data_IF_364582222935
#
_entry.id   IF_364582222935
#
_cell.length_a   1.000
_cell.length_b   1.000
_cell.length_c   1.000
_cell.angle_alpha   90.00
_cell.angle_beta   90.00
_cell.angle_gamma   90.00
#
_symmetry.space_group_name_H-M   'P 1'
#
loop_
_entity.id
_entity.type
_entity.pdbx_description
1 polymer ?
#
# COMPACT_ATOMS: atom_id res chain seq x y z
N UNK A 1 11.91 -16.62 -18.44
CA UNK A 1 10.76 -17.84 -18.43
C UNK A 1 11.06 -19.08 -16.83
N UNK A 2 12.13 -19.34 -16.77
CA UNK A 2 12.38 -20.01 -15.87
C UNK A 2 12.33 -19.27 -14.18
N UNK A 3 12.79 -18.15 -13.56
CA UNK A 3 12.28 -17.40 -13.09
C UNK A 3 11.11 -17.48 -12.59
N UNK A 4 10.10 -17.02 -13.37
CA UNK A 4 8.66 -16.72 -13.00
C UNK A 4 7.94 -18.38 -12.58
N UNK A 5 8.30 -19.34 -13.42
CA UNK A 5 8.03 -20.77 -13.15
C UNK A 5 8.37 -21.40 -11.82
N UNK A 6 9.66 -20.84 -11.04
CA UNK A 6 9.90 -21.36 -9.57
C UNK A 6 9.75 -20.50 -8.92
N UNK A 7 9.14 -19.09 -8.39
CA UNK A 7 8.75 -18.31 -8.37
C UNK A 7 6.83 -18.23 -7.86
N UNK A 8 6.49 -18.75 -9.00
CA UNK A 8 5.08 -18.69 -9.28
C UNK A 8 4.14 -20.07 -8.69
N UNK A 9 5.41 -21.33 -8.69
CA UNK A 9 5.36 -22.72 -8.55
C UNK A 9 3.98 -22.42 -7.33
N UNK A 10 2.97 -22.97 -7.43
CA UNK A 10 1.97 -23.65 -6.79
C UNK A 10 1.11 -22.30 -5.88
N UNK A 11 1.49 -21.07 -6.81
CA UNK A 11 0.65 -20.19 -6.31
C UNK A 11 -0.28 -19.75 -7.55
N UNK A 12 -1.92 -19.64 -7.21
CA UNK A 12 -2.83 -19.45 -8.59
C UNK A 12 -2.79 -18.27 -8.80
N UNK A 13 -2.48 -17.31 -8.15
CA UNK A 13 -2.38 -15.88 -9.40
C UNK A 13 -0.86 -15.44 -10.07
N UNK A 14 0.32 -16.17 -9.29
CA UNK A 14 1.78 -15.90 -9.69
C UNK A 14 2.00 -17.11 -10.66
N UNK A 15 1.40 -17.90 -11.38
CA UNK A 15 1.26 -18.57 -12.03
C UNK A 15 1.24 -18.70 -13.29
N UNK A 16 -0.32 -17.76 -13.24
CA UNK A 16 -0.93 -16.76 -14.65
C UNK A 16 -0.38 -16.45 -15.39
N UNK A 17 -0.49 -16.04 -16.46
CA UNK A 17 -0.93 -14.94 -17.78
C UNK A 17 -1.11 -13.36 -17.51
N UNK A 18 -1.77 -13.14 -15.91
CA UNK A 18 -2.91 -12.09 -15.61
C UNK A 18 -1.86 -11.51 -15.27
N UNK A 19 -2.32 -10.02 -15.22
CA UNK A 19 -2.01 -9.10 -14.79
C UNK A 19 -1.99 -9.01 -13.15
N UNK A 20 -1.12 -8.54 -12.48
CA UNK A 20 -1.33 -8.65 -10.73
C UNK A 20 -0.56 -7.64 -10.30
N UNK A 21 -0.55 -7.59 -8.28
CA UNK A 21 -0.57 -6.78 -8.00
C UNK A 21 1.44 -6.61 -7.44
N UNK A 22 2.06 -5.38 -7.24
CA UNK A 22 3.34 -5.71 -7.42
C UNK A 22 3.71 -6.09 -5.87
N UNK A 23 2.86 -5.07 -4.73
CA UNK A 23 3.15 -5.46 -3.73
C UNK A 23 3.42 -7.07 -2.99
N UNK A 24 1.95 -7.20 -3.13
CA UNK A 24 2.17 -8.66 -3.09
C UNK A 24 2.82 -9.89 -3.81
N UNK A 25 2.93 -9.21 -5.01
CA UNK A 25 4.24 -10.10 -5.57
C UNK A 25 5.83 -9.60 -4.91
N UNK A 26 5.78 -8.83 -4.12
CA UNK A 26 7.46 -8.56 -2.80
C UNK A 26 6.97 -9.14 -1.56
N UNK A 27 5.83 -9.55 -0.99
CA UNK A 27 5.77 -10.07 -0.14
C UNK A 27 6.42 -11.88 -0.42
N UNK A 28 5.23 -12.26 -1.68
CA UNK A 28 4.86 -13.58 -2.11
C UNK A 28 6.71 -14.19 -2.09
N UNK A 29 7.23 -12.62 -3.03
CA UNK A 29 9.19 -13.47 -3.42
C UNK A 29 9.72 -13.47 -1.46
N UNK A 30 9.82 -12.70 -1.25
CA UNK A 30 10.44 -12.14 0.21
C UNK A 30 9.82 -13.68 1.16
N UNK A 31 8.70 -14.55 0.99
CA UNK A 31 8.79 -15.52 1.70
C UNK A 31 9.38 -16.67 0.65
N UNK A 32 9.75 -16.66 -0.46
CA UNK A 32 9.71 -17.48 -1.47
C UNK A 32 11.62 -17.94 -0.73
N UNK A 33 12.36 -16.67 -0.74
CA UNK A 33 13.60 -16.59 -0.26
C UNK A 33 13.56 -16.85 0.79
N UNK A 34 12.89 -16.43 1.83
CA UNK A 34 12.98 -16.53 3.35
C UNK A 34 12.63 -18.13 3.78
N UNK A 35 11.73 -18.75 2.47
CA UNK A 35 12.24 -20.36 2.91
C UNK A 35 13.51 -21.21 2.19
N UNK A 36 13.64 -20.53 1.54
CA UNK A 36 14.87 -20.91 0.57
C UNK A 36 16.03 -20.95 1.53
N UNK A 37 16.64 -20.12 2.37
CA UNK A 37 17.63 -19.96 2.49
C UNK A 37 17.45 -20.53 4.51
N UNK A 38 16.08 -20.52 5.06
CA UNK A 38 15.65 -21.55 5.92
C UNK A 38 16.54 -22.80 5.48
N UNK A 39 15.81 -23.91 4.67
CA UNK A 39 16.10 -24.88 3.90
C UNK A 39 17.38 -25.10 3.41
N UNK A 40 18.13 -23.93 3.20
CA UNK A 40 19.46 -24.32 3.07
C UNK A 40 20.74 -24.77 3.76
N UNK A 41 20.21 -24.56 4.71
CA UNK A 41 21.44 -23.82 6.30
C UNK A 41 22.66 -22.78 5.74
N UNK A 42 22.84 -22.88 7.12
CA UNK A 42 24.09 -21.95 6.51
C UNK A 42 25.88 -22.05 5.59
N UNK A 43 25.12 -22.88 4.14
CA UNK A 43 26.03 -23.89 3.53
C UNK A 43 25.43 -23.45 2.04
N UNK A 44 24.34 -22.83 1.72
CA UNK A 44 23.91 -22.99 0.76
C UNK A 44 23.05 -21.20 0.08
N UNK A 45 22.79 -20.30 1.34
CA UNK A 45 22.76 -19.17 0.95
C UNK A 45 23.77 -18.64 0.95
N UNK A 46 23.91 -17.38 -0.47
CA UNK A 46 25.20 -16.26 -0.36
C UNK A 46 26.52 -16.56 0.35
N UNK A 47 26.95 -17.55 0.29
CA UNK A 47 28.62 -17.38 0.91
C UNK A 47 28.74 -17.51 2.76
N UNK A 48 27.91 -18.78 3.22
CA UNK A 48 28.41 -19.43 4.16
C UNK A 48 28.64 -18.79 5.30
N UNK A 49 28.35 -16.90 5.58
CA UNK A 49 29.02 -16.61 6.24
C UNK A 49 27.82 -16.45 7.78
N UNK A 50 27.79 -16.73 8.57
CA UNK A 50 27.54 -16.68 10.00
C UNK A 50 26.44 -15.94 10.52
N UNK A 51 27.01 -14.59 9.57
CA UNK A 51 26.68 -12.81 9.88
C UNK A 51 25.87 -12.69 9.08
N UNK A 52 25.58 -13.07 8.10
CA UNK A 52 24.21 -12.56 7.24
C UNK A 52 23.28 -12.65 7.36
N UNK A 53 22.43 -12.18 7.47
CA UNK A 53 20.85 -11.84 8.20
C UNK A 53 20.22 -11.92 6.75
N UNK A 54 19.13 -13.12 7.33
CA UNK A 54 18.02 -13.34 6.10
C UNK A 54 17.36 -12.33 5.31
N UNK A 55 17.41 -12.32 4.00
CA UNK A 55 17.10 -11.12 2.96
C UNK A 55 15.82 -10.67 3.49
N UNK A 56 14.81 -11.20 4.19
CA UNK A 56 13.35 -10.71 4.59
C UNK A 56 13.81 -9.78 5.79
N UNK A 57 14.70 -10.03 6.16
CA UNK A 57 14.94 -9.27 7.54
C UNK A 57 15.58 -7.91 7.56
N UNK A 58 16.26 -7.74 5.96
CA UNK A 58 16.95 -6.42 6.01
C UNK A 58 15.82 -5.27 5.39
N UNK A 59 14.25 -5.88 5.28
CA UNK A 59 13.30 -4.62 5.00
C UNK A 59 12.35 -4.67 6.20
N UNK A 60 12.61 -5.50 7.33
CA UNK A 60 11.45 -5.63 8.01
C UNK A 60 12.12 -4.39 9.49
N UNK A 61 11.21 -3.09 9.49
CA UNK A 61 10.91 -2.54 10.43
C UNK A 61 10.20 -2.55 11.67
N UNK A 62 9.99 -2.05 12.93
CA UNK A 62 8.70 -2.05 13.94
C UNK A 62 8.21 -0.64 13.58
N UNK A 63 6.38 -0.82 14.00
CA UNK A 63 5.59 -0.17 14.18
C UNK A 63 5.10 -0.02 15.33
N UNK A 64 5.24 1.15 16.13
CA UNK A 64 4.63 1.41 17.17
C UNK A 64 3.18 1.85 17.09
N UNK A 65 2.39 1.30 17.56
CA UNK A 65 0.61 2.17 17.51
C UNK A 65 0.97 2.74 19.02
N UNK A 66 0.49 3.75 18.99
CA UNK A 66 0.13 4.32 20.32
C UNK A 66 -2.07 4.17 20.86
N UNK A 67 -2.31 3.78 21.76
CA UNK A 67 -3.57 3.93 21.86
C UNK A 67 -4.07 4.33 23.21
N UNK A 68 -5.19 5.62 22.78
CA UNK A 68 -4.94 6.32 24.26
C UNK A 68 -6.65 6.14 24.22
N UNK A 69 -7.01 5.87 25.53
CA UNK A 69 -8.81 6.00 25.76
C UNK A 69 -8.96 7.22 25.87
N UNK A 70 -10.01 8.07 25.52
CA UNK A 70 -10.11 9.40 25.97
C UNK A 70 -10.96 9.50 27.23
N UNK A 71 -11.54 8.82 27.65
CA UNK A 71 -12.13 8.45 28.83
C UNK A 71 -11.47 8.95 30.23
N UNK A 72 -10.38 7.77 29.97
CA UNK A 72 -9.20 7.34 31.22
C UNK A 72 -8.24 8.18 30.98
N UNK A 73 -7.84 8.23 29.84
CA UNK A 73 -6.29 9.32 30.12
C UNK A 73 -5.11 7.61 29.54
N UNK A 74 -5.37 6.89 29.72
CA UNK A 74 -4.24 5.70 30.02
C UNK A 74 -4.60 5.31 28.49
N UNK A 75 -2.76 4.66 28.61
CA UNK A 75 -2.43 4.66 27.28
C UNK A 75 -1.90 2.79 26.83
N UNK A 76 -1.84 2.83 25.75
CA UNK A 76 -1.25 1.26 25.67
C UNK A 76 -0.62 1.60 24.56
N UNK A 77 0.48 1.13 24.24
CA UNK A 77 1.67 0.27 23.28
C UNK A 77 1.81 -0.70 23.01
N UNK A 78 1.65 -0.76 21.02
CA UNK A 78 1.59 -2.12 20.46
C UNK A 78 2.53 -1.84 19.41
N UNK A 79 3.59 -2.86 19.58
CA UNK A 79 4.41 -3.16 18.86
C UNK A 79 4.45 -4.00 17.86
N UNK A 80 4.36 -4.28 16.60
CA UNK A 80 4.32 -4.90 15.40
C UNK A 80 5.30 -4.86 14.46
N UNK A 81 5.57 -6.06 13.75
CA UNK A 81 7.04 -5.99 12.56
C UNK A 81 6.23 -6.06 11.22
N UNK A 82 6.56 -4.85 10.63
CA UNK A 82 6.37 -4.70 9.05
C UNK A 82 7.38 -4.79 8.50
N UNK A 83 6.92 -4.96 6.94
CA UNK A 83 8.29 -4.84 5.61
C UNK A 83 8.15 -4.00 4.58
N UNK A 84 6.57 -3.41 4.74
CA UNK A 84 6.27 -1.94 4.14
C UNK A 84 5.37 -1.40 4.60
N UNK A 85 5.60 -0.22 3.96
CA UNK A 85 5.07 0.91 4.71
C UNK A 85 3.67 1.10 3.76
N UNK A 86 2.13 1.00 4.38
CA UNK A 86 0.97 1.72 3.54
C UNK A 86 0.81 3.19 3.97
N UNK A 87 0.89 3.87 2.67
CA UNK A 87 0.37 5.30 2.47
C UNK A 87 -0.51 5.32 2.01
N UNK A 88 -1.70 6.19 2.53
CA UNK A 88 -2.97 6.91 1.99
C UNK A 88 -2.38 8.14 1.30
N UNK A 89 -3.25 8.13 0.22
CA UNK A 89 -2.75 9.56 -0.55
C UNK A 89 -4.20 10.39 0.22
N UNK A 90 -3.69 11.67 0.35
CA UNK A 90 -4.69 12.43 0.14
C UNK A 90 -5.03 13.39 -0.43
N UNK A 91 -5.94 12.76 -1.37
CA UNK A 91 -6.24 14.11 -2.40
C UNK A 91 -6.73 15.10 -2.31
N UNK A 92 -7.24 15.60 -1.24
CA UNK A 92 -7.23 16.89 -0.82
C UNK A 92 -6.17 17.62 0.06
N UNK A 93 -4.99 16.64 0.01
CA UNK A 93 -3.82 17.65 -0.49
C UNK A 93 -2.97 18.05 -1.62
N UNK A 94 -3.97 17.84 -2.90
CA UNK A 94 -3.15 18.20 -4.20
C UNK A 94 -2.91 19.44 -4.41
N UNK A 95 -1.92 19.67 -5.07
CA UNK A 95 -1.62 21.39 -5.25
C UNK A 95 -2.13 21.83 -6.26
N UNK A 96 -2.76 20.88 -7.46
CA UNK A 96 -3.21 21.35 -8.44
C UNK A 96 -4.63 21.11 -8.66
N UNK A 97 -5.32 20.67 -8.13
CA UNK A 97 -6.77 20.33 -7.26
C UNK A 97 -7.70 21.33 -8.82
N UNK A 98 -7.50 22.41 -9.07
CA UNK A 98 -8.36 23.28 -9.99
C UNK A 98 -8.09 22.65 -11.20
N UNK A 99 -6.89 22.47 -11.71
CA UNK A 99 -6.44 21.89 -12.90
C UNK A 99 -6.94 20.27 -13.32
N UNK A 100 -7.07 19.64 -11.99
CA UNK A 100 -7.36 18.22 -11.57
C UNK A 100 -8.88 18.53 -12.63
N UNK A 101 -9.90 19.16 -11.39
CA UNK A 101 -11.07 19.53 -11.62
C UNK A 101 -11.63 19.73 -13.39
N UNK A 102 -10.79 20.89 -13.98
CA UNK A 102 -11.27 21.42 -15.37
C UNK A 102 -11.10 20.02 -16.02
N UNK A 103 -9.95 19.27 -15.40
CA UNK A 103 -9.94 18.32 -16.65
C UNK A 103 -10.91 16.74 -16.71
N UNK A 104 -11.55 16.59 -14.98
CA UNK A 104 -12.09 16.19 -15.19
C UNK A 104 -13.39 16.19 -15.91
N UNK A 105 -13.97 17.44 -15.49
CA UNK A 105 -15.28 17.93 -16.45
C UNK A 105 -14.92 18.37 -18.12
N UNK A 106 -13.78 18.43 -18.63
CA UNK A 106 -13.47 18.08 -20.00
C UNK A 106 -14.00 16.79 -20.46
N UNK A 107 -12.83 15.74 -19.79
CA UNK A 107 -13.24 14.55 -19.62
C UNK A 107 -14.76 13.96 -20.13
N UNK A 108 -15.42 14.52 -18.36
CA UNK A 108 -17.28 14.12 -18.91
C UNK A 108 -17.98 14.72 -19.81
N UNK A 109 -17.80 15.98 -20.59
CA UNK A 109 -18.17 16.96 -21.46
C UNK A 109 -17.91 15.89 -22.68
N UNK A 110 -16.60 15.32 -22.86
CA UNK A 110 -16.12 14.49 -24.38
C UNK A 110 -16.69 12.90 -24.11
N UNK A 111 -16.70 12.59 -23.37
CA UNK A 111 -17.27 11.01 -22.88
C UNK A 111 -19.01 10.95 -23.11
N UNK A 112 -19.90 11.97 -22.52
CA UNK A 112 -21.23 12.31 -22.98
C UNK A 112 -21.46 12.40 -24.58
N UNK A 113 -20.80 13.47 -24.78
CA UNK A 113 -20.65 13.54 -26.53
C UNK A 113 -19.97 12.34 -27.38
N UNK A 114 -19.41 11.48 -26.77
CA UNK A 114 -19.30 10.36 -27.29
C UNK A 114 -20.33 8.97 -27.51
N UNK A 115 -21.20 8.71 -25.91
CA UNK A 115 -21.97 8.46 -25.65
C UNK A 115 -23.67 8.54 -26.71
N UNK A 116 -23.83 10.52 -26.69
CA UNK A 116 -24.74 10.28 -27.50
C UNK A 116 -24.15 10.30 -29.04
N UNK A 117 -23.50 10.50 -29.74
CA UNK A 117 -23.07 10.43 -30.86
C UNK A 117 -22.27 8.81 -31.07
N UNK A 118 -23.52 7.92 -31.17
CA UNK A 118 -23.32 6.70 -31.74
C UNK A 118 -22.36 6.33 -32.80
N UNK A 119 -21.25 6.80 -32.96
CA UNK A 119 -20.43 6.60 -34.29
C UNK A 119 -18.79 6.60 -33.82
N UNK A 120 -18.92 5.24 -34.61
CA UNK A 120 -17.53 4.78 -34.55
C UNK A 120 -16.43 5.80 -35.27
N UNK A 121 -16.59 6.91 -34.90
CA UNK A 121 -15.20 8.12 -35.20
C UNK A 121 -14.28 7.63 -34.56
N UNK A 122 -13.48 7.09 -34.85
CA UNK A 122 -11.59 6.22 -34.33
C UNK A 122 -11.09 8.05 -34.87
N UNK A 123 -11.50 9.07 -34.46
CA UNK A 123 -10.67 10.11 -34.33
C UNK A 123 -9.43 10.00 -33.91
N UNK A 124 -8.25 10.50 -34.18
CA UNK A 124 -7.10 10.65 -34.03
C UNK A 124 -7.44 12.12 -33.10
N UNK A 125 -8.11 12.20 -32.16
CA UNK A 125 -7.94 13.18 -30.73
C UNK A 125 -6.24 13.47 -30.01
N UNK A 126 -5.89 14.28 -30.35
CA UNK A 126 -4.59 14.99 -29.82
C UNK A 126 -4.18 14.27 -27.97
N UNK A 127 -3.55 13.71 -27.59
CA UNK A 127 -3.44 12.93 -26.31
C UNK A 127 -3.23 13.56 -26.31
N UNK A 128 -4.24 14.45 -25.35
CA UNK A 128 -4.33 15.66 -24.27
C UNK A 128 -3.51 15.19 -22.90
N UNK A 129 -2.55 16.13 -22.92
CA UNK A 129 -1.61 15.35 -21.88
C UNK A 129 -2.48 14.91 -20.20
N UNK A 130 -2.74 13.83 -19.48
CA UNK A 130 -3.28 13.39 -18.33
C UNK A 130 -2.92 14.24 -17.74
N UNK A 131 -3.97 15.32 -16.38
CA UNK A 131 -4.12 15.65 -15.59
C UNK A 131 -4.06 15.19 -14.43
N UNK A 132 -3.34 14.40 -13.58
CA UNK A 132 -3.26 13.90 -12.31
C UNK A 132 -3.11 15.03 -11.16
N UNK A 133 -3.44 14.30 -10.03
CA UNK A 133 -3.55 14.84 -8.85
C UNK A 133 -2.30 15.48 -8.37
N UNK A 134 -1.88 15.86 -7.66
CA UNK A 134 -0.41 16.20 -7.40
C UNK A 134 -0.12 16.31 -5.73
N UNK A 135 -0.17 15.19 -5.30
CA UNK A 135 -0.14 15.13 -3.93
C UNK A 135 1.34 15.07 -3.31
N UNK A 136 1.52 15.83 -2.13
CA UNK A 136 2.97 15.85 -1.85
C UNK A 136 2.96 14.46 -1.41
N UNK A 137 4.36 13.95 -1.28
CA UNK A 137 4.74 12.69 -0.50
C UNK A 137 4.69 13.19 1.28
N UNK A 138 5.17 14.31 1.75
CA UNK A 138 5.24 14.96 3.04
C UNK A 138 3.49 14.79 3.55
N UNK A 139 2.89 15.03 2.68
CA UNK A 139 1.30 14.37 2.77
C UNK A 139 1.22 13.35 3.64
N UNK A 140 1.48 12.38 3.12
CA UNK A 140 1.10 11.22 2.67
C UNK A 140 1.36 10.75 4.51
N UNK A 141 3.03 11.16 4.66
CA UNK A 141 4.07 10.90 6.05
C UNK A 141 2.99 11.71 7.19
N UNK A 142 2.24 13.07 6.76
CA UNK A 142 2.01 13.46 8.03
C UNK A 142 0.24 13.07 8.00
N UNK A 143 -0.22 12.93 7.05
CA UNK A 143 -1.75 11.75 7.33
C UNK A 143 -1.68 10.47 7.85
N UNK A 144 -0.23 9.54 7.61
CA UNK A 144 0.21 8.57 8.51
C UNK A 144 0.76 8.50 9.41
N UNK A 145 1.22 9.47 9.99
CA UNK A 145 1.26 10.08 11.79
C UNK A 145 0.41 10.56 12.09
N UNK A 146 -0.89 11.17 11.72
CA UNK A 146 -1.73 12.02 12.27
C UNK A 146 -3.00 10.96 13.01
N UNK A 147 -3.30 11.70 14.32
CA UNK A 147 -3.89 10.83 15.51
C UNK A 147 -5.06 10.74 14.64
N UNK A 148 -5.88 9.38 14.80
CA UNK A 148 -7.12 8.36 14.15
C UNK A 148 -7.88 8.51 15.30
N UNK A 149 -9.36 8.59 15.49
CA UNK A 149 -10.08 8.24 16.14
C UNK A 149 -10.59 7.20 16.06
N UNK A 150 -10.61 6.06 16.98
CA UNK A 150 -11.62 4.71 17.28
C UNK A 150 -12.48 5.01 17.84
N UNK A 151 -13.69 4.73 16.92
CA UNK A 151 -14.93 4.60 17.89
C UNK A 151 -15.57 3.23 18.12
N UNK A 152 -16.51 3.07 18.90
CA UNK A 152 -16.59 2.06 20.64
C UNK A 152 -15.54 1.10 20.56
N UNK A 153 -14.78 1.81 21.46
CA UNK A 153 -13.64 1.70 21.85
C UNK A 153 -14.12 1.13 23.38
N UNK A 154 -13.66 -0.22 23.51
CA UNK A 154 -13.71 -1.02 24.87
C UNK A 154 -12.70 -0.98 26.07
N UNK A 155 -12.80 0.18 26.97
CA UNK A 155 -11.79 0.26 27.44
C UNK A 155 -11.09 -0.56 29.02
N UNK A 156 -10.48 -1.32 28.41
CA UNK A 156 -10.00 -2.09 29.98
C UNK A 156 -10.13 -0.86 30.68
N UNK A 157 -9.77 0.13 30.79
CA UNK A 157 -10.23 0.83 31.96
C UNK A 157 -10.90 1.08 32.81
N UNK A 158 -11.97 1.65 32.18
CA UNK A 158 -13.55 2.05 32.42
C UNK A 158 -14.33 1.02 32.54
N UNK A 159 -13.95 -0.20 31.73
CA UNK A 159 -14.96 -1.37 31.38
C UNK A 159 -16.36 -0.50 30.58
N UNK A 160 -16.09 0.38 29.90
CA UNK A 160 -17.58 0.94 28.96
C UNK A 160 -16.95 0.97 27.55
N UNK A 161 -17.40 0.98 26.84
CA UNK A 161 -17.31 1.58 25.26
C UNK A 161 -17.33 3.24 25.16
N UNK A 162 -15.96 3.69 24.17
CA UNK A 162 -16.18 5.40 24.32
C UNK A 162 -15.26 5.39 23.40
N UNK A 163 -14.56 6.48 23.17
CA UNK A 163 -13.61 6.89 22.09
C UNK A 163 -12.71 6.58 22.67
N UNK A 164 -11.23 6.15 21.52
CA UNK A 164 -10.05 6.03 21.88
C UNK A 164 -9.64 7.16 20.90
N UNK A 165 -7.94 7.09 20.85
CA UNK A 165 -7.40 8.49 19.84
C UNK A 165 -5.45 6.98 19.36
N UNK A 166 -5.71 6.90 18.36
CA UNK A 166 -4.64 6.04 17.71
C UNK A 166 -3.35 6.53 17.09
#
# INVERSE_FOLDING_TARGET
RMFKALVGRGHPEFSSGRQQDAAEFLQHLLEVVGRAERQGGSSRGLGGDPNLLPTPSLFTFACEDKLQCSQSGMVKYMTRKENMLQLSIPLDAASNKDEVEAYQDRQQKRQKLKDEAKSDAKSNEDEEEEILPLVPLAACLEKLAAPEVVEDFLSSATGARGTATK
#
